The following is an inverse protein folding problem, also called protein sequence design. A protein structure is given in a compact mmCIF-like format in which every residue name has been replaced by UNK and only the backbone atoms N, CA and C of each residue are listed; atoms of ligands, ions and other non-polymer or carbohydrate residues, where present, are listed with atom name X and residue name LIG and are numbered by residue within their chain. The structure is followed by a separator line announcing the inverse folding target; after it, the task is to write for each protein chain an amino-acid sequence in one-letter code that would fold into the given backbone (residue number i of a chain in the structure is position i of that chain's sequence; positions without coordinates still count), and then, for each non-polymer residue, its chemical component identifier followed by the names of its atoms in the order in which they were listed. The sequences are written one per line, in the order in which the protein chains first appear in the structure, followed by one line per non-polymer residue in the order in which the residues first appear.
data_IF_444276891342
#
_entry.id   IF_444276891342
#
_cell.length_a   1.000
_cell.length_b   1.000
_cell.length_c   1.000
_cell.angle_alpha   90.00
_cell.angle_beta   90.00
_cell.angle_gamma   90.00
#
_symmetry.space_group_name_H-M   'P 1'
#
loop_
_entity.id
_entity.type
_entity.pdbx_description
1 polymer ?
#
# COMPACT_ATOMS: atom_id res chain seq x y z
N UNK A 1 -10.30 53.76 1.44
CA UNK A 1 -9.32 53.02 1.19
C UNK A 1 -8.85 52.96 2.08
N UNK A 2 -8.38 52.24 3.42
CA UNK A 2 -7.63 52.41 4.69
C UNK A 2 -6.90 51.32 4.49
N UNK A 3 -5.67 51.60 4.42
CA UNK A 3 -4.38 50.70 4.38
C UNK A 3 -4.03 49.54 5.53
N UNK A 4 -4.56 48.93 5.82
CA UNK A 4 -4.24 48.10 6.70
C UNK A 4 -2.67 48.01 6.74
N UNK A 5 -2.01 48.47 7.81
CA UNK A 5 -0.75 48.41 7.50
C UNK A 5 -0.72 46.32 8.36
N UNK A 6 -0.02 46.31 7.67
CA UNK A 6 0.52 44.66 7.71
C UNK A 6 1.49 45.22 9.19
N UNK A 7 1.08 44.50 10.45
CA UNK A 7 1.44 44.27 11.66
C UNK A 7 2.74 43.31 11.10
N UNK A 8 4.03 43.27 11.19
CA UNK A 8 5.19 42.62 10.87
C UNK A 8 5.09 41.69 12.32
N UNK A 9 4.12 40.41 11.78
CA UNK A 9 4.47 39.63 13.50
C UNK A 9 5.85 38.71 13.68
N UNK A 10 6.28 39.31 15.07
CA UNK A 10 7.56 39.04 14.97
C UNK A 10 7.38 37.58 15.74
N UNK A 11 8.00 36.75 15.25
CA UNK A 11 8.24 35.02 15.52
C UNK A 11 8.60 35.09 17.06
N UNK A 12 7.54 34.42 17.91
CA UNK A 12 8.01 34.56 19.28
C UNK A 12 9.15 33.13 19.21
N UNK A 13 10.33 33.32 20.17
CA UNK A 13 11.24 32.21 20.55
C UNK A 13 10.46 31.74 21.55
N UNK A 14 11.00 30.29 21.35
CA UNK A 14 10.36 29.03 22.08
C UNK A 14 10.79 29.62 23.92
N UNK A 15 11.84 30.64 24.08
CA UNK A 15 11.77 30.48 25.83
C UNK A 15 10.82 31.60 26.35
N UNK A 16 10.51 32.55 25.41
CA UNK A 16 9.38 33.43 25.16
C UNK A 16 7.95 32.89 25.46
N UNK A 17 7.63 31.99 24.59
CA UNK A 17 6.76 31.23 24.64
C UNK A 17 5.86 30.31 26.08
N UNK A 18 7.26 30.07 26.57
CA UNK A 18 7.15 29.09 27.81
C UNK A 18 6.87 30.29 28.86
N UNK A 19 7.27 30.90 28.84
CA UNK A 19 6.80 32.34 30.48
C UNK A 19 5.10 33.01 30.36
N UNK A 20 4.51 32.84 28.58
CA UNK A 20 3.13 33.00 28.75
C UNK A 20 2.23 31.30 28.82
N UNK A 21 2.64 30.32 28.96
CA UNK A 21 1.63 28.91 28.77
C UNK A 21 2.31 28.36 30.21
N UNK A 22 1.72 28.12 31.29
CA UNK A 22 2.16 27.91 32.49
C UNK A 22 2.10 26.08 32.06
N UNK A 23 1.80 25.45 31.62
CA UNK A 23 1.87 24.03 31.25
C UNK A 23 1.85 23.78 29.73
N UNK A 24 2.40 23.04 28.84
CA UNK A 24 1.77 22.86 27.73
C UNK A 24 0.25 22.01 27.70
N UNK A 25 0.43 21.03 28.70
CA UNK A 25 -1.00 20.75 28.79
C UNK A 25 -2.04 21.21 28.89
N UNK A 26 -2.12 22.15 29.74
CA UNK A 26 -3.21 23.33 30.15
C UNK A 26 -3.33 23.81 28.78
N UNK A 27 -2.46 24.18 27.76
CA UNK A 27 -2.65 25.55 26.61
C UNK A 27 -3.08 24.79 25.63
N UNK A 28 -2.86 23.45 25.88
CA UNK A 28 -3.66 22.91 24.39
C UNK A 28 -4.82 22.39 24.75
N UNK A 29 -5.56 21.67 26.06
CA UNK A 29 -6.86 21.98 26.93
C UNK A 29 -7.76 23.18 26.42
N UNK A 30 -6.88 23.92 27.03
CA UNK A 30 -7.45 25.29 26.79
C UNK A 30 -8.11 25.52 25.14
N UNK A 31 -7.28 25.19 24.23
CA UNK A 31 -7.08 25.09 22.75
C UNK A 31 -8.97 24.23 22.32
N UNK A 32 -8.29 22.76 22.79
CA UNK A 32 -9.87 21.71 22.59
C UNK A 32 -10.83 22.31 23.05
N UNK A 33 -11.02 22.72 24.20
CA UNK A 33 -12.51 23.63 25.05
C UNK A 33 -12.68 24.81 24.01
N UNK A 34 -11.88 25.62 23.36
CA UNK A 34 -12.28 26.65 22.47
C UNK A 34 -12.99 25.73 20.96
N UNK A 35 -12.90 24.47 21.04
CA UNK A 35 -13.58 23.67 19.77
C UNK A 35 -12.41 23.73 18.56
N UNK A 36 -11.28 24.15 18.69
CA UNK A 36 -10.32 23.28 18.29
C UNK A 36 -10.15 21.60 17.97
N UNK A 37 -9.69 21.33 16.58
CA UNK A 37 -9.31 20.14 16.43
C UNK A 37 -8.02 19.80 16.29
N UNK A 38 -7.07 19.79 17.26
CA UNK A 38 -5.36 19.84 17.94
C UNK A 38 -5.02 18.32 17.21
N UNK A 39 -3.89 17.69 16.78
CA UNK A 39 -3.02 16.59 16.67
C UNK A 39 -3.10 16.41 18.47
N UNK A 40 -2.57 14.75 18.29
CA UNK A 40 -2.57 14.11 19.81
C UNK A 40 -1.82 15.03 20.82
N UNK A 41 -1.98 14.81 21.72
CA UNK A 41 -1.34 16.05 22.45
C UNK A 41 0.44 15.50 22.68
N UNK A 42 0.86 13.71 22.33
CA UNK A 42 1.97 13.51 22.49
C UNK A 42 2.61 13.48 21.06
N UNK A 43 1.95 13.99 19.97
CA UNK A 43 2.67 14.81 18.89
C UNK A 43 3.80 15.53 19.07
N UNK A 44 4.63 15.26 17.83
CA UNK A 44 6.16 16.45 17.84
C UNK A 44 5.68 17.43 17.81
N UNK A 45 4.52 18.24 16.68
CA UNK A 45 4.40 18.96 16.76
C UNK A 45 3.29 19.82 17.74
N UNK A 46 3.15 19.30 18.75
CA UNK A 46 2.50 19.84 19.97
C UNK A 46 3.61 20.95 21.14
N UNK A 47 3.92 21.62 20.20
CA UNK A 47 5.16 22.52 21.00
C UNK A 47 4.65 23.79 21.59
N UNK A 48 5.33 24.64 22.72
CA UNK A 48 4.56 25.93 22.90
C UNK A 48 4.65 27.11 21.56
N UNK A 49 5.12 26.56 21.23
CA UNK A 49 5.11 27.60 19.71
C UNK A 49 4.17 27.48 18.42
N UNK A 50 3.82 26.25 18.43
CA UNK A 50 2.99 25.46 17.75
C UNK A 50 1.32 25.91 18.09
N UNK A 51 1.21 25.98 19.88
CA UNK A 51 0.28 25.89 20.20
C UNK A 51 -0.28 27.66 20.55
N UNK A 52 1.07 28.19 20.75
CA UNK A 52 0.81 30.00 20.54
C UNK A 52 0.34 30.41 19.20
N UNK A 53 0.99 29.51 18.28
CA UNK A 53 0.42 30.16 16.95
C UNK A 53 -0.75 29.50 16.55
N UNK A 54 -1.23 28.61 16.66
CA UNK A 54 -2.62 28.51 16.73
C UNK A 54 -3.74 29.92 18.32
N UNK A 55 -3.51 29.78 18.99
CA UNK A 55 -4.18 30.98 19.82
C UNK A 55 -4.17 32.27 19.28
N UNK A 56 -2.48 32.74 18.11
CA UNK A 56 -2.74 33.71 17.87
C UNK A 56 -3.41 33.77 16.43
N UNK A 57 -3.75 32.67 15.71
CA UNK A 57 -4.38 32.58 14.42
C UNK A 57 -3.26 32.76 13.54
N UNK A 58 -1.62 32.69 13.88
CA UNK A 58 -1.00 32.32 12.98
C UNK A 58 -0.86 30.86 11.90
N UNK A 59 -1.27 29.90 12.90
CA UNK A 59 -1.50 28.61 12.47
C UNK A 59 -2.83 28.28 12.10
N UNK A 60 -3.25 27.66 10.99
CA UNK A 60 -4.56 27.45 10.20
C UNK A 60 -4.63 25.43 10.97
N UNK A 61 -5.72 25.18 11.71
CA UNK A 61 -6.25 24.24 12.66
C UNK A 61 -7.33 24.35 13.12
N UNK A 62 -8.23 23.73 12.20
CA UNK A 62 -9.57 23.40 11.52
C UNK A 62 -10.34 23.53 13.23
N UNK A 63 -11.87 23.13 13.09
CA UNK A 63 -13.02 23.15 14.45
C UNK A 63 -12.85 21.72 13.83
N UNK A 64 -13.60 21.22 15.46
CA UNK A 64 -13.89 19.80 15.34
C UNK A 64 -15.08 19.89 14.82
N UNK A 65 -16.21 20.29 14.83
CA UNK A 65 -17.50 20.88 13.94
C UNK A 65 -17.41 20.39 12.25
N UNK A 66 -16.07 20.78 11.86
CA UNK A 66 -15.84 20.63 10.25
C UNK A 66 -15.12 19.17 10.40
N UNK A 67 -14.51 18.05 10.84
CA UNK A 67 -13.65 17.50 11.17
C UNK A 67 -14.70 16.14 10.34
N UNK A 68 -14.24 15.73 9.21
CA UNK A 68 -15.02 14.35 8.68
C UNK A 68 -13.83 13.68 9.25
N UNK A 69 -14.34 12.12 9.68
CA UNK A 69 -13.70 11.19 10.22
C UNK A 69 -12.99 10.04 9.02
N UNK A 70 -12.03 10.59 8.45
CA UNK A 70 -11.54 9.74 7.61
C UNK A 70 -11.40 8.22 7.52
N UNK A 71 -11.32 7.24 6.97
CA UNK A 71 -11.28 5.76 6.67
C UNK A 71 -10.10 5.79 5.42
N UNK A 72 -8.76 5.40 6.02
CA UNK A 72 -7.76 5.50 4.85
C UNK A 72 -8.03 3.85 4.20
N UNK A 73 -8.39 3.67 3.22
CA UNK A 73 -8.67 3.16 1.72
C UNK A 73 -6.88 2.28 1.17
N UNK A 74 -6.15 3.01 1.61
CA UNK A 74 -4.87 2.72 0.84
C UNK A 74 -3.26 2.87 2.42
N UNK A 75 -2.89 2.19 1.79
CA UNK A 75 -1.53 2.30 3.14
C UNK A 75 -0.86 2.91 2.08
N UNK A 76 -1.01 4.20 3.06
CA UNK A 76 -0.15 5.64 2.41
C UNK A 76 0.64 5.90 3.44
N UNK A 77 2.06 6.43 2.89
CA UNK A 77 2.96 6.51 4.19
C UNK A 77 2.75 8.09 4.56
N UNK A 78 2.86 8.19 5.83
CA UNK A 78 2.71 9.60 6.63
C UNK A 78 3.91 10.72 6.17
N UNK A 79 4.82 10.99 5.62
CA UNK A 79 4.98 11.87 4.64
C UNK A 79 4.26 12.56 3.35
N UNK A 80 4.07 11.28 2.48
CA UNK A 80 3.01 11.47 1.00
C UNK A 80 2.18 12.26 1.79
N UNK A 81 1.19 11.98 2.98
CA UNK A 81 -0.02 12.74 3.68
C UNK A 81 0.51 14.51 4.06
N UNK A 82 1.24 14.52 4.41
CA UNK A 82 2.05 15.83 5.03
C UNK A 82 2.61 16.63 3.50
N UNK A 83 2.88 15.77 2.39
CA UNK A 83 2.82 16.60 1.13
C UNK A 83 1.81 17.06 0.79
N UNK A 84 0.81 16.29 0.86
CA UNK A 84 -0.66 16.59 -0.10
C UNK A 84 -1.26 17.59 0.68
N UNK A 85 -0.81 17.49 2.73
CA UNK A 85 -1.22 18.73 3.39
C UNK A 85 -0.88 19.73 2.85
N UNK A 86 0.71 20.20 2.52
CA UNK A 86 1.41 21.14 2.47
C UNK A 86 0.81 21.94 0.78
N UNK A 87 0.38 21.00 0.46
CA UNK A 87 -0.45 21.72 -1.27
C UNK A 87 -1.40 22.60 -1.25
N UNK A 88 -2.32 22.20 0.62
CA UNK A 88 -3.54 23.31 0.35
C UNK A 88 -3.27 24.27 0.88
N UNK A 89 -3.36 25.54 0.59
CA UNK A 89 -3.13 27.10 1.25
C UNK A 89 -4.80 27.21 1.73
N UNK A 90 -4.50 27.98 2.96
CA UNK A 90 -5.79 28.44 3.63
C UNK A 90 -5.53 29.78 3.79
N UNK A 91 -6.15 30.65 3.49
CA UNK A 91 -6.26 32.03 3.72
C UNK A 91 -5.26 32.74 3.87
N UNK A 92 -3.88 32.70 3.53
CA UNK A 92 -2.80 32.86 3.87
C UNK A 92 -1.75 32.33 5.18
N UNK A 93 -3.09 31.65 6.30
CA UNK A 93 -2.48 30.88 7.11
C UNK A 93 -1.36 29.99 6.82
N UNK A 94 -0.41 29.59 7.73
CA UNK A 94 0.53 28.40 7.96
C UNK A 94 -0.24 27.00 8.46
N UNK A 95 0.26 26.02 8.09
CA UNK A 95 -0.04 24.60 8.79
C UNK A 95 0.67 24.59 10.33
N UNK A 96 1.76 25.18 10.46
CA UNK A 96 2.83 24.94 11.65
C UNK A 96 3.45 23.29 11.74
N UNK A 97 3.73 22.87 10.37
CA UNK A 97 4.41 22.03 9.81
C UNK A 97 5.75 22.15 9.48
N UNK A 98 6.78 21.19 10.17
CA UNK A 98 7.99 21.78 9.57
C UNK A 98 8.55 19.61 9.53
N UNK A 99 9.34 19.62 8.83
CA UNK A 99 10.26 18.27 8.79
C UNK A 99 10.49 17.17 9.68
N UNK A 100 10.43 17.68 11.40
CA UNK A 100 10.92 17.60 12.56
C UNK A 100 9.52 17.53 13.48
N UNK A 101 8.52 18.14 13.26
CA UNK A 101 7.57 18.08 14.08
C UNK A 101 6.59 18.13 13.46
N UNK A 102 5.87 17.01 13.55
CA UNK A 102 4.32 16.30 12.36
C UNK A 102 3.27 16.17 13.07
N UNK A 103 2.20 16.20 12.65
CA UNK A 103 1.02 15.85 13.23
C UNK A 103 0.93 14.07 12.93
N UNK A 104 0.44 13.79 14.28
CA UNK A 104 0.27 12.40 14.04
C UNK A 104 -0.96 11.71 12.46
N UNK A 105 -0.78 10.12 12.29
CA UNK A 105 -0.93 10.31 10.52
C UNK A 105 -2.38 10.73 10.97
N UNK A 106 -3.13 10.00 11.48
CA UNK A 106 -4.88 10.05 11.91
C UNK A 106 -5.34 11.40 12.11
N UNK A 107 -4.39 12.49 12.63
CA UNK A 107 -4.89 13.85 12.39
C UNK A 107 -5.06 14.08 11.00
N UNK A 108 -3.56 14.12 10.00
CA UNK A 108 -3.59 14.34 8.72
C UNK A 108 -4.76 13.87 7.96
N UNK A 109 -5.00 12.63 8.10
CA UNK A 109 -5.96 11.72 7.43
C UNK A 109 -7.28 12.74 7.52
N UNK A 110 -7.95 12.92 8.96
CA UNK A 110 -9.06 13.90 9.36
C UNK A 110 -9.24 15.09 8.97
N UNK A 111 -8.10 15.85 8.82
CA UNK A 111 -7.67 17.17 7.70
C UNK A 111 -8.49 17.06 6.19
N UNK A 112 -6.92 16.48 5.88
CA UNK A 112 -7.53 16.04 4.21
C UNK A 112 -9.24 15.41 3.60
N UNK A 113 -9.53 14.46 4.89
CA UNK A 113 -10.84 13.75 4.35
C UNK A 113 -11.64 15.41 4.40
N UNK A 114 -11.50 16.64 5.39
CA UNK A 114 -12.52 17.35 5.71
C UNK A 114 -11.83 18.21 3.97
N UNK A 115 -10.73 18.55 4.27
CA UNK A 115 -11.03 19.57 2.62
C UNK A 115 -10.55 19.18 1.61
N UNK A 116 -10.47 18.14 1.08
CA UNK A 116 -10.68 17.29 -0.14
C UNK A 116 -11.29 15.72 0.30
N UNK A 117 -12.34 15.72 0.38
CA UNK A 117 -13.19 14.48 0.39
C UNK A 117 -12.92 13.61 -0.82
N UNK A 118 -12.98 14.09 -1.93
CA UNK A 118 -12.61 13.14 -3.00
C UNK A 118 -11.59 13.30 -3.47
N UNK A 119 -10.59 12.84 -2.54
CA UNK A 119 -8.86 12.94 -3.11
C UNK A 119 -9.00 11.30 -3.42
N UNK A 120 -7.50 11.09 -4.12
CA UNK A 120 -7.51 9.74 -4.39
C UNK A 120 -7.15 8.99 -3.61
N UNK A 121 -7.17 9.30 -2.63
CA UNK A 121 -6.51 8.46 -1.17
C UNK A 121 -7.72 7.81 -0.49
N UNK A 122 -8.85 8.42 -0.46
CA UNK A 122 -9.75 8.25 -0.28
C UNK A 122 -10.83 7.42 -1.16
N UNK A 123 -10.45 7.25 -2.35
CA UNK A 123 -11.31 6.37 -3.17
C UNK A 123 -10.81 5.15 -3.19
N UNK A 124 -12.26 4.27 -3.23
CA UNK A 124 -12.20 3.05 -3.09
C UNK A 124 -11.18 2.36 -4.57
N UNK A 125 -10.30 1.19 -4.68
CA UNK A 125 -9.83 1.15 -5.75
C UNK A 125 -11.11 0.49 -7.21
N UNK A 126 -12.54 0.01 -6.74
CA UNK A 126 -13.51 0.35 -7.40
C UNK A 126 -14.26 1.49 -8.18
N UNK A 127 -13.81 2.66 -7.70
CA UNK A 127 -14.15 4.13 -7.97
C UNK A 127 -13.15 4.50 -8.94
N UNK A 128 -11.61 4.13 -8.62
CA UNK A 128 -10.67 5.22 -9.52
C UNK A 128 -10.66 4.50 -11.01
N UNK A 129 -11.80 4.14 -11.56
CA UNK A 129 -12.29 3.03 -12.76
C UNK A 129 -11.40 2.00 -12.25
N UNK A 130 -12.70 0.80 -12.23
CA UNK A 130 -12.13 -0.24 -13.21
C UNK A 130 -11.52 -0.23 -13.75
N UNK A 131 -10.31 -0.25 -14.43
CA UNK A 131 -9.63 0.13 -16.18
C UNK A 131 -10.59 -0.44 -16.55
N UNK A 132 -11.49 -0.27 -18.01
CA UNK A 132 -12.23 -0.88 -18.42
C UNK A 132 -11.10 -1.85 -19.25
N UNK A 133 -11.35 -2.87 -18.89
CA UNK A 133 -9.97 -4.03 -20.12
C UNK A 133 -10.47 -3.96 -21.20
N UNK A 134 -11.83 -3.35 -21.98
CA UNK A 134 -12.26 -3.89 -22.84
C UNK A 134 -11.66 -2.90 -23.79
N UNK A 135 -11.05 -2.00 -23.17
CA UNK A 135 -10.68 -0.33 -23.81
C UNK A 135 -9.52 -0.84 -24.32
N UNK A 136 -8.10 -1.65 -24.23
CA UNK A 136 -7.52 -1.97 -24.30
C UNK A 136 -7.36 -2.60 -25.59
N UNK A 137 -6.56 -2.51 -26.51
CA UNK A 137 -6.00 -3.16 -27.63
C UNK A 137 -5.04 -4.02 -27.40
N UNK A 138 -5.65 -5.47 -28.35
CA UNK A 138 -4.40 -7.21 -28.30
C UNK A 138 -3.11 -6.28 -28.05
N UNK A 139 -2.62 -5.18 -28.48
CA UNK A 139 -1.07 -4.83 -29.11
C UNK A 139 -0.91 -4.69 -27.78
N UNK A 140 -1.31 -3.44 -26.78
CA UNK A 140 -1.14 -2.80 -25.82
C UNK A 140 -1.48 -4.17 -24.40
N UNK A 141 -2.22 -5.30 -24.77
CA UNK A 141 -2.34 -6.42 -23.71
C UNK A 141 -1.26 -7.12 -23.98
N UNK A 142 -0.51 -7.06 -24.96
CA UNK A 142 0.40 -8.20 -25.57
C UNK A 142 1.72 -6.98 -24.84
N UNK A 143 1.96 -6.01 -24.88
CA UNK A 143 3.35 -5.48 -24.24
C UNK A 143 3.20 -5.19 -22.93
N UNK A 144 2.14 -5.41 -22.20
CA UNK A 144 2.13 -5.29 -20.68
C UNK A 144 2.84 -6.43 -20.18
N UNK A 145 2.04 -7.95 -20.96
CA UNK A 145 2.48 -8.86 -20.63
C UNK A 145 3.60 -9.25 -21.11
N UNK A 146 4.66 -8.31 -22.19
CA UNK A 146 5.87 -8.77 -21.93
C UNK A 146 6.76 -8.08 -20.96
N UNK A 147 6.24 -6.80 -20.64
CA UNK A 147 7.20 -5.66 -19.73
C UNK A 147 7.27 -6.55 -18.57
N UNK A 148 5.93 -7.36 -17.92
CA UNK A 148 5.57 -8.06 -16.36
C UNK A 148 6.61 -8.94 -16.60
N UNK A 149 7.47 -9.84 -17.82
CA UNK A 149 7.85 -11.22 -18.02
C UNK A 149 9.51 -10.53 -17.43
N UNK A 150 9.76 -8.95 -18.20
CA UNK A 150 11.23 -9.07 -18.03
C UNK A 150 11.11 -8.20 -16.99
N UNK A 151 10.32 -7.63 -16.32
CA UNK A 151 10.59 -6.99 -14.82
C UNK A 151 10.25 -8.16 -13.49
N UNK A 152 11.77 -8.95 -13.48
CA UNK A 152 11.48 -10.34 -12.76
C UNK A 152 11.04 -9.99 -10.93
N UNK A 153 9.97 -9.72 -10.56
CA UNK A 153 9.64 -9.43 -8.88
C UNK A 153 8.07 -8.79 -9.24
N UNK A 154 7.19 -10.13 -8.52
CA UNK A 154 5.69 -10.41 -8.68
C UNK A 154 5.12 -8.97 -8.59
N UNK A 155 4.94 -8.63 -9.74
CA UNK A 155 4.29 -7.22 -9.77
C UNK A 155 2.53 -7.47 -9.16
N UNK A 156 1.69 -6.80 -9.46
CA UNK A 156 0.79 -6.57 -9.10
C UNK A 156 -0.11 -6.69 -10.12
N UNK A 157 0.46 -6.96 -11.51
CA UNK A 157 -0.43 -7.26 -12.40
C UNK A 157 -0.74 -8.69 -12.30
N UNK A 158 -0.31 -9.73 -11.59
CA UNK A 158 -0.87 -10.71 -11.70
C UNK A 158 -1.94 -10.79 -10.92
N UNK A 159 -2.25 -10.05 -10.19
CA UNK A 159 -3.32 -9.94 -8.99
C UNK A 159 -4.86 -8.98 -10.20
N UNK A 160 -4.39 -8.53 -11.43
CA UNK A 160 -5.61 -8.25 -12.27
C UNK A 160 -5.60 -9.00 -13.61
N UNK A 161 -4.65 -10.25 -13.35
CA UNK A 161 -4.92 -11.18 -14.72
C UNK A 161 -5.41 -12.78 -13.48
N UNK A 162 -6.39 -12.25 -12.78
CA UNK A 162 -6.87 -13.53 -11.91
C UNK A 162 -7.39 -14.26 -13.02
N UNK A 163 -7.10 -15.24 -13.34
CA UNK A 163 -7.50 -16.45 -14.35
C UNK A 163 -8.62 -16.59 -13.74
N UNK A 164 -9.96 -16.94 -14.52
CA UNK A 164 -11.49 -16.83 -14.10
C UNK A 164 -11.01 -18.30 -13.94
N UNK A 165 -12.07 -18.82 -12.62
CA UNK A 165 -11.81 -19.77 -11.88
C UNK A 165 -12.02 -20.81 -13.34
N UNK A 166 -12.82 -20.49 -14.26
CA UNK A 166 -13.01 -21.76 -15.14
C UNK A 166 -11.44 -22.07 -16.01
N UNK A 167 -10.83 -21.24 -16.41
CA UNK A 167 -9.59 -21.41 -16.78
C UNK A 167 -8.53 -21.90 -15.66
N UNK A 168 -8.86 -21.53 -14.46
CA UNK A 168 -8.03 -22.50 -13.55
C UNK A 168 -8.43 -23.62 -13.44
N UNK A 169 -9.54 -24.17 -13.27
CA UNK A 169 -9.87 -25.53 -13.20
C UNK A 169 -9.36 -25.92 -14.45
N UNK A 170 -9.74 -25.79 -16.34
CA UNK A 170 -9.46 -26.44 -17.22
C UNK A 170 -7.55 -26.79 -16.82
N UNK A 171 -6.97 -25.52 -16.74
CA UNK A 171 -5.39 -25.58 -16.40
C UNK A 171 -4.93 -27.02 -15.60
N UNK A 172 -5.58 -27.35 -14.46
CA UNK A 172 -5.04 -27.76 -13.72
C UNK A 172 -5.84 -29.16 -13.87
N UNK A 173 -6.95 -30.04 -14.39
CA UNK A 173 -7.19 -30.99 -15.62
C UNK A 173 -6.41 -30.68 -16.59
N UNK A 174 -5.50 -30.21 -17.33
CA UNK A 174 -4.46 -30.20 -18.13
C UNK A 174 -3.12 -31.11 -17.08
N UNK A 175 -2.82 -30.34 -16.02
CA UNK A 175 -1.59 -30.89 -15.31
C UNK A 175 -2.00 -32.55 -14.49
N UNK A 176 -3.39 -32.70 -14.74
CA UNK A 176 -3.49 -33.88 -13.95
C UNK A 176 -3.32 -35.22 -15.44
N UNK A 177 -3.57 -34.57 -16.77
CA UNK A 177 -3.70 -35.65 -17.55
C UNK A 177 -1.97 -35.56 -18.12
N UNK A 178 -1.32 -34.39 -17.85
CA UNK A 178 0.58 -34.60 -18.03
C UNK A 178 1.21 -35.83 -16.92
N UNK A 179 0.68 -35.27 -16.13
CA UNK A 179 1.34 -36.14 -14.48
C UNK A 179 1.03 -37.85 -15.05
N UNK A 180 -0.56 -37.95 -15.72
CA UNK A 180 -0.82 -39.35 -15.60
C UNK A 180 -0.06 -39.97 -17.28
N UNK A 181 0.02 -39.09 -18.14
CA UNK A 181 1.32 -39.69 -19.00
C UNK A 181 2.34 -39.82 -18.64
N UNK A 182 2.27 -39.04 -17.83
CA UNK A 182 4.68 -39.22 -17.35
C UNK A 182 4.39 -40.09 -16.46
N UNK A 183 3.58 -40.88 -15.66
CA UNK A 183 3.47 -42.20 -15.04
C UNK A 183 3.18 -43.29 -15.78
N UNK A 184 2.11 -43.58 -16.70
CA UNK A 184 2.30 -44.09 -17.97
C UNK A 184 3.51 -44.76 -18.08
N UNK A 185 3.82 -43.48 -19.07
CA UNK A 185 5.87 -43.88 -19.46
C UNK A 185 6.22 -44.13 -19.02
N UNK A 186 6.76 -43.99 -17.12
CA UNK A 186 7.47 -44.59 -16.41
C UNK A 186 7.13 -46.06 -16.03
N UNK A 187 5.56 -46.44 -16.34
CA UNK A 187 5.80 -47.69 -16.02
C UNK A 187 5.88 -48.38 -16.73
N UNK A 188 5.64 -48.39 -18.53
CA UNK A 188 6.26 -49.20 -19.55
C UNK A 188 7.63 -49.12 -19.45
N UNK A 189 8.58 -48.10 -19.31
CA UNK A 189 9.89 -48.05 -19.29
C UNK A 189 10.47 -49.59 -18.49
N UNK A 190 9.66 -49.28 -16.95
CA UNK A 190 9.76 -50.41 -15.74
C UNK A 190 9.51 -51.65 -16.40
N UNK A 191 8.38 -51.98 -17.34
CA UNK A 191 8.19 -53.35 -18.01
C UNK A 191 9.16 -53.49 -18.79
N UNK A 192 9.62 -52.84 -19.91
CA UNK A 192 10.44 -53.21 -20.60
C UNK A 192 11.68 -53.75 -19.98
N UNK A 193 12.70 -52.78 -18.98
CA UNK A 193 13.26 -53.49 -18.18
C UNK A 193 13.17 -54.68 -17.33
N UNK A 194 12.71 -55.16 -17.20
CA UNK A 194 11.63 -56.31 -16.23
C UNK A 194 11.92 -57.07 -17.23
N UNK A 195 11.17 -57.52 -18.50
CA UNK A 195 11.35 -58.25 -19.89
C UNK A 195 12.62 -58.22 -20.13
N UNK A 196 12.90 -57.43 -20.06
CA UNK A 196 15.40 -57.46 -20.56
C UNK A 196 15.85 -58.23 -19.78
N UNK A 197 15.54 -58.08 -18.30
CA UNK A 197 16.04 -58.99 -17.42
C UNK A 197 15.50 -60.77 -17.07
N UNK A 198 14.12 -60.83 -17.79
CA UNK A 198 13.66 -62.11 -18.05
C UNK A 198 14.52 -62.57 -18.90
N UNK A 199 14.78 -62.15 -19.96
CA UNK A 199 15.03 -62.66 -21.16
C UNK A 199 16.66 -63.15 -20.53
N UNK A 200 17.83 -62.45 -20.45
CA UNK A 200 18.63 -62.61 -19.76
C UNK A 200 18.48 -63.78 -18.69
N UNK A 201 17.86 -63.89 -17.58
CA UNK A 201 17.59 -64.92 -16.56
C UNK A 201 17.31 -66.73 -17.66
N UNK A 202 16.57 -66.28 -19.17
CA UNK A 202 16.27 -67.60 -19.54
C UNK A 202 17.21 -67.81 -20.32
N UNK A 203 17.88 -66.86 -20.88
CA UNK A 203 19.38 -67.12 -21.31
C UNK A 203 20.38 -67.82 -20.67
N UNK A 204 20.86 -67.50 -19.17
CA UNK A 204 21.98 -68.05 -18.19
C UNK A 204 20.97 -69.67 -18.24
N UNK A 205 20.07 -69.63 -18.18
CA UNK A 205 18.93 -71.60 -17.73
C UNK A 205 19.71 -71.84 -18.56
N UNK A 206 19.41 -71.79 -19.71
CA UNK A 206 19.90 -72.40 -20.93
C UNK A 206 21.41 -72.76 -21.18
N UNK A 207 22.17 -71.77 -20.45
CA UNK A 207 23.37 -72.16 -20.41
C UNK A 207 23.68 -73.13 -19.16
N UNK A 208 22.88 -72.87 -18.19
CA UNK A 208 23.45 -73.59 -17.22
C UNK A 208 23.19 -75.00 -17.45
N UNK A 209 21.97 -75.58 -17.72
CA UNK A 209 21.71 -76.84 -18.45
C UNK A 209 22.37 -77.10 -19.56
N UNK A 210 23.32 -76.82 -20.46
CA UNK A 210 23.64 -77.22 -21.51
C UNK A 210 25.81 -77.25 -21.02
N UNK A 211 25.38 -76.53 -19.67
CA UNK A 211 27.02 -77.13 -19.03
C UNK A 211 26.38 -78.48 -17.84
N UNK A 212 25.36 -79.00 -17.91
CA UNK A 212 24.70 -80.11 -17.24
C UNK A 212 24.93 -81.62 -17.74
N UNK A 213 24.75 -81.22 -19.33
CA UNK A 213 24.73 -82.08 -20.05
C UNK A 213 25.71 -82.70 -20.85
N UNK A 214 27.13 -81.81 -20.18
CA UNK A 214 28.04 -82.45 -20.71
C UNK A 214 29.21 -82.96 -20.05
#
# INVERSE_FOLDING_TARGET
MNQIQEEEFVALSRQQANQFIPSLESAYYGLVLQGKYLPKLNSSIITSEYLLGVLFESYYVPQVEEINIGVLLKPIKKLELIDELLKIQMNGQKWGIDLKHTPNKEWIVNVLKTLKPDHFIFKTETEIGKFDMKKFTNEQIAKIKELDLSMGKKSNVRRFFRISKEKQIELEKQRQIIKKQALLQKMKRKKSQIDECNKDIVQIEEKVTNIQNK
#
